data_IF_813370170677
#
_entry.id   IF_813370170677
#
_cell.length_a   1.000
_cell.length_b   1.000
_cell.length_c   1.000
_cell.angle_alpha   90.00
_cell.angle_beta   90.00
_cell.angle_gamma   90.00
#
_symmetry.space_group_name_H-M   'P 1'
#
loop_
_entity.id
_entity.type
_entity.pdbx_description
1 polymer ?
#
# COMPACT_ATOMS: atom_id res chain seq x y z
N UNK A 1 -10.56 6.81 -9.76
CA UNK A 1 -9.33 6.12 -9.43
C UNK A 1 -9.59 5.56 -7.99
N UNK A 2 -9.01 4.45 -7.75
CA UNK A 2 -9.05 3.89 -6.54
C UNK A 2 -8.50 3.94 -5.48
N UNK A 3 -7.68 5.33 -5.67
CA UNK A 3 -6.27 5.75 -4.69
C UNK A 3 -6.67 5.63 -3.23
N UNK A 4 -8.35 5.69 -2.77
CA UNK A 4 -8.95 5.46 -1.69
C UNK A 4 -8.76 4.05 -1.39
N UNK A 5 -8.80 2.65 -2.25
CA UNK A 5 -9.45 1.78 -1.41
C UNK A 5 -7.68 0.99 -1.33
N UNK A 6 -6.86 1.69 -2.39
CA UNK A 6 -5.00 1.31 -2.37
C UNK A 6 -4.79 1.73 -1.19
N UNK A 7 -5.18 3.37 -0.58
CA UNK A 7 -4.99 3.43 1.01
C UNK A 7 -5.70 2.81 2.25
N UNK A 8 -6.74 2.18 1.74
CA UNK A 8 -7.39 1.69 3.05
C UNK A 8 -6.66 0.09 2.95
N UNK A 9 -6.20 -0.52 1.98
CA UNK A 9 -5.18 -1.66 1.93
C UNK A 9 -4.14 -1.43 2.72
N UNK A 10 -3.22 -0.50 2.24
CA UNK A 10 -2.06 -0.47 2.83
C UNK A 10 -2.25 -0.07 4.44
N UNK A 11 -3.52 0.99 4.73
CA UNK A 11 -3.39 1.15 6.35
C UNK A 11 -3.76 -0.07 7.15
N UNK A 12 -5.02 -1.03 6.44
CA UNK A 12 -5.31 -1.82 7.09
C UNK A 12 -4.44 -2.76 7.38
N UNK A 13 -3.63 -3.57 6.42
CA UNK A 13 -2.59 -3.92 6.46
C UNK A 13 -1.29 -4.03 7.40
N UNK A 14 -0.68 -2.82 7.40
CA UNK A 14 0.18 -1.82 7.85
C UNK A 14 -0.27 -2.18 9.62
N UNK A 15 -1.08 -2.13 10.15
CA UNK A 15 -1.81 -2.48 11.38
C UNK A 15 -2.43 -3.70 12.20
N UNK A 16 -2.20 -4.79 11.27
CA UNK A 16 -1.61 -6.05 11.68
C UNK A 16 -0.49 -6.67 11.54
N UNK A 17 -0.25 -7.48 12.20
CA UNK A 17 0.97 -7.95 12.26
C UNK A 17 0.92 -9.28 11.50
N UNK A 18 0.19 -10.01 11.58
CA UNK A 18 -0.62 -11.11 11.10
C UNK A 18 -0.60 -10.85 9.65
N UNK A 19 -1.33 -10.19 9.27
CA UNK A 19 -1.14 -9.54 8.19
C UNK A 19 -0.10 -8.77 6.91
N UNK A 20 0.53 -8.28 7.61
CA UNK A 20 1.92 -7.59 7.41
C UNK A 20 3.05 -9.25 6.85
N UNK A 21 2.91 -10.33 7.64
CA UNK A 21 3.75 -11.57 7.30
C UNK A 21 2.64 -12.07 5.99
N UNK A 22 1.86 -12.19 6.51
CA UNK A 22 0.76 -12.95 4.83
C UNK A 22 1.00 -11.90 3.29
N UNK A 23 1.00 -10.57 3.81
CA UNK A 23 1.40 -10.18 2.60
C UNK A 23 2.88 -10.25 2.02
N UNK A 24 3.57 -10.37 3.02
CA UNK A 24 5.51 -10.36 2.63
C UNK A 24 5.42 -11.94 2.27
N UNK A 25 4.80 -12.58 2.85
CA UNK A 25 4.77 -14.14 2.03
C UNK A 25 4.20 -14.48 0.86
N UNK A 26 3.19 -14.06 0.56
CA UNK A 26 2.32 -14.01 -0.56
C UNK A 26 1.25 -13.23 -0.91
N UNK A 27 2.07 -11.85 -1.50
CA UNK A 27 1.13 -10.90 -1.76
C UNK A 27 0.14 -10.91 -3.20
N UNK A 28 -0.15 -11.91 -3.88
CA UNK A 28 -1.12 -12.26 -4.98
C UNK A 28 -1.92 -12.83 -4.28
N UNK A 29 -2.03 -13.40 -2.87
CA UNK A 29 -3.30 -14.70 -2.01
C UNK A 29 -3.47 -13.29 -1.49
N UNK A 30 -2.83 -12.74 -0.90
CA UNK A 30 -3.01 -11.66 0.13
C UNK A 30 -4.18 -10.66 -0.50
N UNK A 31 -3.38 -10.01 -1.25
CA UNK A 31 -4.31 -8.97 -2.34
C UNK A 31 -5.42 -8.87 -2.86
N UNK A 32 -6.14 -10.81 -3.49
CA UNK A 32 -6.83 -10.81 -3.76
C UNK A 32 -7.68 -11.49 -2.73
N UNK A 33 -7.66 -12.05 -1.87
CA UNK A 33 -8.43 -12.03 -0.47
C UNK A 33 -8.79 -10.81 0.05
N UNK A 34 -7.89 -10.09 0.17
CA UNK A 34 -8.55 -8.62 0.70
C UNK A 34 -9.49 -8.38 0.16
N UNK A 35 -9.02 -8.08 -1.33
CA UNK A 35 -10.01 -6.98 -2.23
C UNK A 35 -11.58 -8.19 -2.37
N UNK A 36 -11.74 -9.24 -1.90
CA UNK A 36 -12.69 -10.00 -2.31
C UNK A 36 -14.19 -9.93 -0.46
N UNK A 37 -12.95 -9.73 0.17
CA UNK A 37 -13.35 -10.64 1.96
C UNK A 37 -13.42 -9.33 2.58
N UNK A 38 -12.32 -7.84 2.07
CA UNK A 38 -12.29 -7.05 3.31
C UNK A 38 -12.57 -5.41 2.52
N UNK A 39 -12.66 -5.51 1.34
CA UNK A 39 -12.53 -4.22 0.74
C UNK A 39 -14.04 -3.48 0.84
N UNK A 40 -15.11 -4.22 0.61
CA UNK A 40 -16.41 -3.86 0.84
C UNK A 40 -17.02 -3.53 2.41
N UNK A 41 -16.50 -4.29 3.05
CA UNK A 41 -16.31 -4.14 4.86
C UNK A 41 -16.04 -2.91 5.37
N UNK A 42 -14.79 -2.42 4.72
CA UNK A 42 -13.86 -1.22 4.95
C UNK A 42 -14.40 -0.07 4.40
N UNK A 43 -15.55 -0.18 3.79
CA UNK A 43 -15.83 0.99 2.44
C UNK A 43 -17.87 1.21 3.01
N UNK A 44 -17.61 0.54 4.64
CA UNK A 44 -19.47 0.90 5.26
C UNK A 44 -19.80 0.27 4.26
N UNK A 45 -20.02 -0.74 3.30
CA UNK A 45 -21.40 -1.41 2.87
C UNK A 45 -21.43 -2.97 3.83
N UNK A 46 -22.53 -2.68 3.34
CA UNK A 46 -23.58 -3.95 4.83
C UNK A 46 -23.25 -5.13 4.58
N UNK A 47 -22.35 -5.92 5.60
CA UNK A 47 -21.10 -6.64 5.41
C UNK A 47 -22.46 -8.47 4.32
N UNK A 48 -23.69 -8.25 4.64
CA UNK A 48 -24.08 -9.24 3.70
C UNK A 48 -24.40 -8.88 1.87
N UNK A 49 -23.36 -7.74 1.98
CA UNK A 49 -24.03 -7.42 0.49
C UNK A 49 -22.07 -6.85 -0.02
N UNK A 50 -22.22 -7.65 -1.07
CA UNK A 50 -21.01 -7.62 -2.18
C UNK A 50 -21.00 -6.24 -3.17
N UNK A 51 -20.10 -5.10 -2.90
CA UNK A 51 -20.28 -3.82 -3.95
C UNK A 51 -19.34 -4.58 -5.45
N UNK A 52 -19.66 -4.20 -6.27
CA UNK A 52 -18.62 -4.33 -7.34
C UNK A 52 -18.10 -2.80 -7.52
N UNK A 53 -18.41 -1.71 -7.24
CA UNK A 53 -18.22 -0.32 -7.17
C UNK A 53 -16.57 -0.17 -6.92
N UNK A 54 -15.87 -0.87 -6.26
CA UNK A 54 -14.67 -0.24 -5.81
C UNK A 54 -14.22 -1.88 -5.84
N UNK A 55 -13.17 -1.52 -7.23
CA UNK A 55 -11.79 -2.66 -7.11
C UNK A 55 -10.67 -2.10 -7.96
N UNK A 56 -9.42 -2.81 -7.39
CA UNK A 56 -8.07 -2.49 -7.93
C UNK A 56 -8.48 -2.66 -9.25
N UNK A 57 -7.96 -1.68 -10.26
CA UNK A 57 -7.41 -1.61 -11.33
C UNK A 57 -6.09 -2.74 -11.67
N UNK A 58 -6.04 -3.56 -12.50
CA UNK A 58 -4.87 -3.75 -13.16
C UNK A 58 -3.61 -3.49 -12.55
N UNK A 59 -3.13 -2.30 -13.12
CA UNK A 59 -2.07 -1.26 -12.53
C UNK A 59 -2.01 -1.60 -10.85
N UNK A 60 -3.34 -1.03 -10.31
CA UNK A 60 -2.58 -0.95 -8.56
C UNK A 60 -2.74 -2.51 -8.14
N UNK A 61 -3.29 -3.66 -8.71
CA UNK A 61 -3.14 -4.89 -8.14
C UNK A 61 -1.67 -5.04 -8.60
N UNK A 62 -1.36 -5.22 -9.68
CA UNK A 62 0.05 -5.59 -10.17
C UNK A 62 1.16 -4.68 -9.15
N UNK A 63 1.01 -3.43 -8.54
CA UNK A 63 2.18 -2.67 -8.28
C UNK A 63 1.71 -3.37 -6.68
N UNK A 64 0.72 -3.74 -6.09
CA UNK A 64 0.41 -4.33 -4.56
C UNK A 64 1.10 -5.80 -4.91
N UNK A 65 1.41 -6.48 -5.64
CA UNK A 65 1.71 -8.10 -5.92
C UNK A 65 3.13 -7.84 -5.81
N UNK A 66 3.77 -6.68 -6.43
CA UNK A 66 4.82 -6.71 -6.77
C UNK A 66 5.94 -6.17 -6.06
N UNK A 67 5.17 -5.63 -4.72
CA UNK A 67 5.18 -4.36 -3.74
C UNK A 67 6.49 -3.32 -4.07
N UNK A 68 6.11 -2.47 -5.84
CA UNK A 68 6.32 -1.46 -6.24
C UNK A 68 6.04 -0.51 -5.68
N UNK A 69 6.56 -0.15 -4.38
CA UNK A 69 6.55 1.44 -4.13
C UNK A 69 6.73 2.89 -4.83
N UNK A 70 7.20 2.36 -5.87
CA UNK A 70 7.08 3.27 -7.03
C UNK A 70 6.31 3.65 -7.94
N UNK A 71 5.89 2.39 -8.16
CA UNK A 71 4.36 2.72 -9.34
C UNK A 71 3.01 2.95 -8.18
N UNK A 72 3.26 2.56 -6.45
CA UNK A 72 2.56 2.83 -6.23
C UNK A 72 2.61 4.41 -5.84
N UNK A 73 3.50 4.77 -5.93
CA UNK A 73 3.66 6.02 -5.58
C UNK A 73 3.08 7.06 -6.71
N UNK A 74 3.57 6.89 -8.18
CA UNK A 74 3.22 6.82 -9.50
C UNK A 74 1.47 7.26 -9.55
N UNK A 75 0.65 6.13 -8.96
CA UNK A 75 -0.66 5.90 -8.97
C UNK A 75 -1.15 6.41 -7.87
N UNK A 76 -0.68 7.21 -6.97
CA UNK A 76 -0.97 8.19 -6.25
C UNK A 76 -1.08 7.79 -4.68
N UNK A 77 -0.82 6.54 -4.42
CA UNK A 77 -0.94 6.00 -2.81
C UNK A 77 -0.09 7.20 -1.80
N UNK A 78 -0.75 7.12 -0.41
CA UNK A 78 0.00 7.93 0.51
C UNK A 78 1.62 7.64 0.21
N UNK A 79 2.17 8.50 0.37
CA UNK A 79 3.96 8.14 0.70
C UNK A 79 3.94 7.43 1.69
N UNK A 80 3.30 8.15 3.26
CA UNK A 80 3.92 7.00 4.19
C UNK A 80 2.83 6.18 4.95
N UNK A 81 2.24 6.16 3.92
CA UNK A 81 1.29 4.03 4.55
C UNK A 81 2.09 3.33 3.32
N UNK A 82 2.91 3.72 2.28
CA UNK A 82 3.33 2.65 1.75
C UNK A 82 4.66 2.64 2.36
N UNK A 83 5.64 3.98 3.31
CA UNK A 83 7.34 3.59 3.80
C UNK A 83 6.59 2.80 4.94
N UNK A 84 5.71 3.24 5.71
CA UNK A 84 6.02 2.27 7.24
C UNK A 84 5.26 0.74 7.10
N UNK A 85 4.50 0.66 5.99
CA UNK A 85 4.47 -0.77 5.53
C UNK A 85 5.62 -1.54 5.03
N UNK A 86 6.41 -0.96 3.80
CA UNK A 86 7.79 -1.60 3.48
C UNK A 86 8.49 -1.40 4.93
N UNK A 87 8.79 -0.69 5.47
CA UNK A 87 9.93 -0.81 6.70
C UNK A 87 9.18 -2.40 7.99
N UNK A 88 7.87 -2.19 8.41
CA UNK A 88 7.22 -3.50 8.84
C UNK A 88 7.72 -5.01 7.99
N UNK A 89 7.44 -4.84 6.93
CA UNK A 89 8.04 -5.54 5.71
C UNK A 89 9.06 -6.21 5.64
N UNK A 90 9.92 -4.71 5.36
CA UNK A 90 11.61 -5.71 4.79
C UNK A 90 12.92 -4.85 5.49
N UNK A 91 12.44 -4.04 6.47
CA UNK A 91 13.69 -3.52 7.26
C UNK A 91 14.46 -4.62 8.40
N UNK A 92 13.59 -5.40 8.71
CA UNK A 92 14.15 -6.50 9.51
C UNK A 92 15.11 -7.40 8.93
N UNK A 93 15.27 -7.08 7.65
CA UNK A 93 16.12 -8.01 6.75
C UNK A 93 17.51 -7.36 6.02
N UNK A 94 17.72 -6.44 6.91
CA UNK A 94 19.00 -5.41 6.52
C UNK A 94 19.64 -5.63 7.54
N UNK A 95 21.14 -5.26 7.19
CA UNK A 95 21.94 -5.11 8.16
C UNK A 95 22.54 -3.82 9.20
N UNK A 96 22.60 -2.82 7.98
CA UNK A 96 22.39 -1.21 8.90
C UNK A 96 21.56 -0.69 9.48
N UNK A 97 21.76 0.54 9.98
CA UNK A 97 20.71 1.13 10.14
C UNK A 97 19.86 1.86 9.60
N UNK A 98 18.62 1.89 9.36
CA UNK A 98 18.00 2.79 8.51
C UNK A 98 18.05 2.26 6.45
N UNK A 99 18.70 1.16 6.28
CA UNK A 99 19.05 0.59 4.93
C UNK A 99 17.95 0.60 4.29
N UNK A 100 16.53 0.09 4.35
CA UNK A 100 15.68 -0.07 3.52
C UNK A 100 14.76 1.54 3.37
N UNK A 101 14.93 2.11 3.96
CA UNK A 101 14.71 3.73 4.57
C UNK A 101 15.51 4.45 3.20
N UNK A 102 16.67 4.84 3.11
CA UNK A 102 17.73 5.19 2.65
C UNK A 102 17.14 4.64 1.18
N UNK A 103 17.46 3.62 0.38
CA UNK A 103 16.89 2.60 -0.38
C UNK A 103 15.65 2.87 -0.66
N UNK A 104 14.57 3.59 0.04
CA UNK A 104 13.24 3.90 -0.27
C UNK A 104 13.11 5.25 -1.18
N UNK A 105 13.71 6.07 -0.11
CA UNK A 105 14.22 7.19 -0.41
C UNK A 105 15.10 7.62 -1.62
N UNK A 106 15.82 6.68 -1.80
CA UNK A 106 16.80 7.09 -3.11
C UNK A 106 16.18 6.48 -4.79
N UNK A 107 15.21 5.37 -4.16
CA UNK A 107 14.45 5.26 -5.83
C UNK A 107 13.15 6.10 -5.72
N UNK A 108 12.72 7.12 -4.78
CA UNK A 108 11.77 8.12 -5.41
C UNK A 108 12.51 9.44 -5.40
N UNK A 109 13.52 9.52 -5.43
CA UNK A 109 14.30 10.95 -5.65
C UNK A 109 13.81 11.59 -6.79
N UNK A 110 13.67 10.60 -7.93
CA UNK A 110 13.72 11.39 -9.53
C UNK A 110 12.14 11.86 -9.25
N UNK A 111 11.16 11.60 -8.62
CA UNK A 111 9.51 12.63 -8.22
C UNK A 111 9.95 14.06 -7.44
N UNK A 112 9.35 14.46 -8.40
CA UNK A 112 9.33 16.07 -7.98
C UNK A 112 8.00 16.31 -8.11
N UNK A 113 7.50 17.19 -6.66
CA UNK A 113 6.42 17.56 -5.98
C UNK A 113 6.42 18.46 -5.71
N UNK A 114 4.55 19.27 -5.95
CA UNK A 114 5.17 20.62 -5.39
C UNK A 114 5.00 21.20 -3.81
N UNK A 115 5.98 21.64 -3.78
CA UNK A 115 6.14 21.58 -2.17
C UNK A 115 4.70 22.46 -2.07
N UNK A 116 3.80 22.28 -0.59
CA UNK A 116 2.95 22.84 -0.19
C UNK A 116 3.12 24.66 -0.10
N UNK A 117 2.18 25.51 -0.76
CA UNK A 117 2.32 26.88 -0.21
C UNK A 117 1.59 26.92 1.00
N UNK A 118 2.30 27.20 1.96
CA UNK A 118 1.79 27.30 3.41
C UNK A 118 1.42 28.63 3.91
N UNK A 119 1.67 29.67 2.81
CA UNK A 119 1.05 31.19 2.99
C UNK A 119 -0.11 31.83 3.18
N UNK A 120 -0.87 30.97 3.54
CA UNK A 120 -2.34 30.88 4.09
C UNK A 120 -2.56 31.14 5.32
#
# INVERSE_FOLDING_TARGET
MSRYLVDKFLYTVDRDPELVERYRADPEALVRWWEAERANAVLNCHTGEASTWLRFTPAERAALIAHDHVALFRLGAHPFLTLTLFIAMFERDNTEPLEYQKAYAARLAHFDLPYPDIAT
#
